data_IF_246714176465
#
_entry.id   IF_246714176465
#
_cell.length_a   1.000
_cell.length_b   1.000
_cell.length_c   1.000
_cell.angle_alpha   90.00
_cell.angle_beta   90.00
_cell.angle_gamma   90.00
#
_symmetry.space_group_name_H-M   'P 1'
#
loop_
_entity.id
_entity.type
_entity.pdbx_description
1 polymer ?
#
# COMPACT_ATOMS: atom_id res chain seq x y z
N UNK A 1 -28.18 1.97 -2.26
CA UNK A 1 -26.75 3.20 -1.84
C UNK A 1 -25.56 2.87 -2.13
N UNK A 2 -24.75 2.19 -2.98
CA UNK A 2 -23.54 1.65 -2.92
C UNK A 2 -22.47 2.12 -2.63
N UNK A 3 -21.88 2.69 -1.34
CA UNK A 3 -20.54 3.08 -0.76
C UNK A 3 -19.92 2.44 -1.78
N UNK A 4 -19.73 1.15 -2.15
CA UNK A 4 -18.58 0.77 -3.01
C UNK A 4 -18.19 1.60 -4.27
N UNK A 5 -18.55 2.47 -4.93
CA UNK A 5 -18.12 3.23 -5.76
C UNK A 5 -17.21 5.03 -5.67
N UNK A 6 -17.37 5.21 -4.27
CA UNK A 6 -17.30 6.33 -3.78
C UNK A 6 -15.14 6.43 -3.50
N UNK A 7 -14.62 5.17 -3.45
CA UNK A 7 -12.82 5.36 -3.28
C UNK A 7 -11.89 4.92 -4.40
N UNK A 8 -12.94 5.26 -5.32
CA UNK A 8 -12.12 5.23 -6.88
C UNK A 8 -12.03 6.60 -6.91
N UNK A 9 -11.05 7.47 -7.01
CA UNK A 9 -10.15 8.55 -7.19
C UNK A 9 -10.63 10.17 -6.43
N UNK A 10 -10.43 9.86 -5.15
CA UNK A 10 -11.07 11.57 -5.39
C UNK A 10 -11.18 11.58 -3.42
N UNK A 11 -10.59 12.53 -2.99
CA UNK A 11 -10.11 13.17 -1.46
C UNK A 11 -9.51 12.12 -0.44
N UNK A 12 -8.18 12.77 -0.02
CA UNK A 12 -7.90 13.78 0.47
C UNK A 12 -6.50 14.43 0.36
N UNK A 13 -6.26 15.65 0.17
CA UNK A 13 -4.88 16.35 0.27
C UNK A 13 -4.35 16.07 1.80
N UNK A 14 -4.38 14.99 2.01
CA UNK A 14 -4.11 14.91 3.78
C UNK A 14 -2.42 13.63 3.45
N UNK A 15 -1.78 14.46 4.36
CA UNK A 15 -0.60 13.53 4.34
C UNK A 15 -0.68 12.05 4.91
N UNK A 16 -1.58 11.71 5.83
CA UNK A 16 -1.85 10.18 6.45
C UNK A 16 -3.22 10.07 6.11
N UNK A 17 -3.27 9.60 5.28
CA UNK A 17 -4.48 8.80 4.56
C UNK A 17 -5.00 7.85 5.74
N UNK A 18 -5.84 6.88 5.93
CA UNK A 18 -6.44 5.74 7.15
C UNK A 18 -7.03 4.66 5.87
N UNK A 19 -6.71 3.57 6.14
CA UNK A 19 -7.04 2.36 5.25
C UNK A 19 -8.60 1.33 6.05
N UNK A 20 -9.43 0.95 5.50
CA UNK A 20 -9.81 -0.36 6.06
C UNK A 20 -9.51 -1.57 5.14
N UNK A 21 -9.83 -2.69 6.54
CA UNK A 21 -9.13 -3.91 5.91
C UNK A 21 -9.79 -4.46 4.56
N UNK A 22 -8.96 -5.29 3.95
CA UNK A 22 -9.94 -5.82 2.39
C UNK A 22 -9.56 -4.32 1.52
N UNK A 23 -9.78 -2.79 1.80
CA UNK A 23 -9.16 -2.43 0.66
C UNK A 23 -8.11 -2.23 -0.44
N UNK A 24 -8.64 -2.13 -1.42
CA UNK A 24 -7.39 -2.56 -2.76
C UNK A 24 -6.65 -0.90 -3.07
N UNK A 25 -4.95 -1.12 -2.48
CA UNK A 25 -4.06 0.34 -3.10
C UNK A 25 -2.89 -0.05 -3.92
N UNK A 26 -3.20 0.64 -4.92
CA UNK A 26 -2.03 0.94 -5.75
C UNK A 26 -0.90 2.21 -5.68
N UNK A 27 0.33 1.55 -5.03
CA UNK A 27 1.50 2.46 -4.65
C UNK A 27 2.86 2.23 -5.10
N UNK A 28 4.20 2.83 -4.79
CA UNK A 28 4.92 2.61 -5.03
C UNK A 28 5.67 1.81 -4.25
N UNK A 29 6.46 0.81 -3.93
CA UNK A 29 7.55 0.57 -3.04
C UNK A 29 8.59 1.39 -2.72
N UNK A 30 8.37 2.20 -1.59
CA UNK A 30 9.47 3.11 -1.14
C UNK A 30 10.54 2.35 -0.91
N UNK A 31 11.33 1.41 -0.35
CA UNK A 31 11.85 0.95 0.42
C UNK A 31 11.65 -0.58 0.96
N UNK A 32 12.34 -0.96 2.16
CA UNK A 32 12.47 -2.17 2.90
C UNK A 32 12.88 -1.92 4.14
N UNK A 33 11.79 -2.16 4.84
CA UNK A 33 12.33 -2.60 6.41
C UNK A 33 13.05 -3.85 6.78
N UNK A 34 13.98 -3.82 6.64
CA UNK A 34 15.27 -4.99 6.59
C UNK A 34 14.69 -6.32 5.49
N UNK A 35 13.98 -7.21 5.66
CA UNK A 35 14.10 -7.73 4.25
C UNK A 35 12.56 -7.60 3.94
N UNK A 36 11.56 -7.00 4.57
CA UNK A 36 10.55 -6.61 4.07
C UNK A 36 9.57 -5.28 3.47
N UNK A 37 9.12 -5.61 1.80
CA UNK A 37 8.90 -4.38 1.72
C UNK A 37 8.00 -3.29 1.90
N UNK A 38 7.77 -2.17 1.87
CA UNK A 38 7.68 -0.71 2.10
C UNK A 38 6.87 -0.12 1.37
N UNK A 39 5.84 -0.02 1.54
CA UNK A 39 5.08 1.46 0.74
C UNK A 39 4.65 2.47 1.44
N UNK A 40 4.86 3.42 0.87
CA UNK A 40 4.45 4.66 1.57
C UNK A 40 3.79 5.95 0.64
N UNK A 41 2.21 6.03 1.14
CA UNK A 41 0.93 6.98 0.65
C UNK A 41 1.27 7.79 1.43
N UNK A 42 1.85 9.37 1.04
CA UNK A 42 2.07 10.10 1.98
C UNK A 42 3.02 9.90 3.41
N UNK A 43 2.46 10.00 4.26
CA UNK A 43 3.28 9.62 5.43
C UNK A 43 2.98 8.06 6.46
N UNK A 44 1.72 7.73 6.02
CA UNK A 44 0.87 6.24 5.68
C UNK A 44 1.93 5.55 5.58
N UNK A 45 2.57 4.26 5.99
CA UNK A 45 3.47 3.31 5.91
C UNK A 45 2.49 2.36 5.76
N UNK A 46 2.36 1.27 4.91
CA UNK A 46 2.09 -0.31 4.71
C UNK A 46 3.34 -1.38 4.59
N UNK A 47 3.19 -2.27 5.40
CA UNK A 47 4.45 -3.52 4.79
C UNK A 47 3.58 -4.53 4.49
N UNK A 48 4.83 -5.09 2.90
CA UNK A 48 4.20 -6.47 2.89
C UNK A 48 5.10 -7.81 3.10
N UNK A 49 4.36 -7.90 4.24
CA UNK A 49 5.12 -9.18 5.31
C UNK A 49 4.86 -10.56 4.16
N UNK A 50 3.93 -10.55 3.43
CA UNK A 50 3.95 -12.02 2.16
C UNK A 50 4.62 -11.32 0.77
N UNK A 51 5.45 -10.63 0.60
CA UNK A 51 6.19 -10.17 -0.58
C UNK A 51 7.95 -10.10 -0.09
N UNK A 52 8.34 -11.48 0.08
CA UNK A 52 9.81 -11.83 -0.04
C UNK A 52 10.41 -11.27 -0.94
N UNK A 53 11.54 -10.00 -1.45
CA UNK A 53 11.43 -10.12 -2.56
C UNK A 53 13.35 -8.76 -2.04
N UNK A 54 14.36 -9.49 -1.36
CA UNK A 54 15.32 -8.52 -1.27
C UNK A 54 15.72 -7.30 -1.82
N UNK A 55 14.63 -6.28 -1.74
CA UNK A 55 14.98 -4.92 -2.25
C UNK A 55 14.20 -5.36 -4.06
N UNK A 56 14.02 -6.26 -4.27
CA UNK A 56 13.73 -6.47 -5.58
C UNK A 56 12.25 -5.39 -6.33
N UNK A 57 11.19 -5.57 -4.94
CA UNK A 57 10.42 -4.47 -5.37
C UNK A 57 10.45 -3.08 -5.47
N UNK A 58 11.53 -2.61 -4.94
CA UNK A 58 11.92 -1.35 -4.48
C UNK A 58 11.55 -0.47 -5.87
N UNK A 59 11.46 0.71 -5.73
CA UNK A 59 10.78 1.39 -6.62
C UNK A 59 10.12 1.35 -7.76
N UNK A 60 9.68 -0.17 -7.82
CA UNK A 60 8.07 -0.95 -8.70
C UNK A 60 6.55 -0.59 -7.99
N UNK A 61 6.32 0.04 -8.89
CA UNK A 61 4.41 -0.32 -8.95
C UNK A 61 4.13 -0.98 -8.19
N UNK A 62 3.28 -1.02 -6.84
CA UNK A 62 2.72 -2.84 -6.67
C UNK A 62 0.98 -2.69 -6.41
N UNK A 63 0.06 -3.40 -6.69
CA UNK A 63 -1.38 -3.73 -6.25
C UNK A 63 -1.05 -3.99 -4.95
N UNK A 64 -1.67 -3.70 -4.04
CA UNK A 64 -1.73 -4.57 -2.30
C UNK A 64 -3.19 -4.62 -1.64
N UNK A 65 -3.37 -5.61 -0.92
CA UNK A 65 -4.99 -5.46 -0.50
C UNK A 65 -4.15 -5.13 1.23
N UNK A 66 -5.18 -4.03 1.43
CA UNK A 66 -4.77 -3.86 3.63
C UNK A 66 -5.15 -5.10 4.27
N UNK A 67 -4.76 -5.80 4.65
CA UNK A 67 -4.82 -6.80 5.77
C UNK A 67 -5.18 -6.38 7.19
N UNK A 68 -4.38 -5.29 7.45
CA UNK A 68 -4.19 -4.87 8.55
C UNK A 68 -4.19 -3.12 8.83
N UNK A 69 -4.84 -2.39 9.32
CA UNK A 69 -4.04 -1.31 9.71
C UNK A 69 -4.36 0.00 11.11
N UNK A 70 -3.28 0.83 11.71
CA UNK A 70 -3.32 1.12 12.71
C UNK A 70 -3.56 3.36 12.27
N UNK A 71 -4.84 3.56 12.33
CA UNK A 71 -5.34 5.07 12.32
C UNK A 71 -4.39 5.50 13.37
N UNK A 72 -3.87 5.28 14.54
CA UNK A 72 -3.19 6.51 15.72
C UNK A 72 -1.82 6.02 14.99
N UNK A 73 -1.48 5.48 14.28
CA UNK A 73 0.08 5.50 14.30
C UNK A 73 0.52 5.38 12.76
N UNK A 74 -0.83 5.41 11.95
CA UNK A 74 -0.92 5.40 10.17
C UNK A 74 0.17 4.01 9.77
N UNK A 75 0.39 2.74 10.40
CA UNK A 75 1.24 1.95 9.81
C UNK A 75 0.08 0.93 9.54
N UNK A 76 0.44 0.32 8.50
CA UNK A 76 -0.78 -1.00 8.27
C UNK A 76 0.20 -2.10 7.92
N UNK A 77 -0.68 -3.47 7.69
CA UNK A 77 0.34 -4.07 7.02
C UNK A 77 -0.91 -4.59 5.83
N UNK A 78 -0.33 -4.92 4.79
CA UNK A 78 -0.93 -5.57 3.27
C UNK A 78 -0.50 -6.93 2.67
N UNK A 79 -1.16 -7.69 2.26
CA UNK A 79 -0.87 -8.85 1.31
C UNK A 79 -0.84 -7.94 -0.16
N UNK A 80 0.71 -8.65 -1.07
CA UNK A 80 0.97 -8.14 -2.08
C UNK A 80 0.02 -8.86 -2.99
N UNK A 81 -1.00 -7.76 -4.30
CA UNK A 81 -1.59 -8.72 -4.81
C UNK A 81 -1.04 -8.75 -6.55
N UNK A 82 -0.32 -8.20 -7.05
CA UNK A 82 0.54 -7.90 -8.05
C UNK A 82 1.39 -6.79 -7.98
N UNK A 83 2.29 -7.16 -8.93
CA UNK A 83 3.45 -6.08 -9.57
C UNK A 83 3.04 -5.19 -10.67
N UNK A 84 3.04 -4.09 -11.31
CA UNK A 84 3.12 -3.78 -12.42
C UNK A 84 4.76 -3.30 -12.89
N UNK A 85 5.44 -3.92 -13.58
CA UNK A 85 6.17 -4.20 -14.29
C UNK A 85 5.77 -3.47 -15.46
N UNK A 86 6.66 -2.20 -15.45
CA UNK A 86 6.32 -0.93 -16.83
C UNK A 86 7.64 -1.08 -18.08
N UNK A 87 7.18 -2.25 -18.26
CA UNK A 87 8.10 -2.77 -19.71
C UNK A 87 7.43 -1.60 -20.92
N UNK A 88 7.49 -0.68 -20.57
CA UNK A 88 8.19 0.04 -22.31
C UNK A 88 9.77 0.84 -22.08
#
# INVERSE_FOLDING_TARGET
>A
MNVKKLLAGWSFRTSTPDYAVGDELTAFVTGTDGSTPIVRIGDTVIQLPDADGDGELVEKRVRLRVTEFDAQRHEGAGELLSVFDDEE
#
